data_IF_840980082003
#
_entry.id   IF_840980082003
#
_cell.length_a   1.000
_cell.length_b   1.000
_cell.length_c   1.000
_cell.angle_alpha   90.00
_cell.angle_beta   90.00
_cell.angle_gamma   90.00
#
_symmetry.space_group_name_H-M   'P 1'
#
loop_
_entity.id
_entity.type
_entity.pdbx_description
1 polymer ?
#
# COMPACT_ATOMS: atom_id res chain seq x y z
N UNK A 1 -34.90 29.32 47.50
CA UNK A 1 -33.52 30.05 47.32
C UNK A 1 -32.60 28.94 48.45
N UNK A 2 -31.43 28.88 47.69
CA UNK A 2 -30.48 29.52 47.67
C UNK A 2 -29.26 28.15 46.96
N UNK A 3 -28.72 27.70 46.23
CA UNK A 3 -27.18 26.96 46.46
C UNK A 3 -26.38 27.27 46.96
N UNK A 4 -25.46 26.51 47.25
CA UNK A 4 -23.77 26.77 46.89
C UNK A 4 -23.18 25.41 46.40
N UNK A 5 -22.87 25.43 45.49
CA UNK A 5 -21.98 24.40 44.32
C UNK A 5 -20.67 25.02 44.58
N UNK A 6 -19.75 24.90 45.51
CA UNK A 6 -18.90 25.04 45.55
C UNK A 6 -17.42 24.58 46.05
N UNK A 7 -18.00 22.42 46.16
CA UNK A 7 -16.91 21.59 45.78
C UNK A 7 -16.53 21.15 44.69
N UNK A 8 -17.42 21.61 43.51
CA UNK A 8 -17.12 21.38 42.20
C UNK A 8 -16.55 21.86 40.80
N UNK A 9 -15.88 23.10 41.37
CA UNK A 9 -15.80 23.90 40.39
C UNK A 9 -13.82 24.31 40.57
N UNK A 10 -12.94 23.33 40.78
CA UNK A 10 -11.50 23.42 41.26
C UNK A 10 -10.65 22.92 40.30
N UNK A 11 -11.18 22.29 38.86
CA UNK A 11 -10.27 21.90 37.88
C UNK A 11 -9.38 22.96 36.71
N UNK A 12 -8.58 23.67 37.20
CA UNK A 12 -7.97 24.41 36.59
C UNK A 12 -7.19 24.29 35.06
N UNK A 13 -7.95 24.31 34.37
CA UNK A 13 -7.72 23.78 32.51
C UNK A 13 -5.94 24.37 32.56
N UNK A 14 -5.01 23.71 32.97
CA UNK A 14 -4.01 23.46 32.44
C UNK A 14 -3.69 24.36 31.03
N UNK A 15 -3.70 25.17 30.53
CA UNK A 15 -3.29 25.87 29.57
C UNK A 15 -2.75 25.16 28.38
N UNK A 16 -2.93 25.14 27.02
CA UNK A 16 -1.49 23.88 26.58
C UNK A 16 -0.27 24.61 26.25
N UNK A 17 0.25 26.04 26.49
CA UNK A 17 1.41 26.66 26.67
C UNK A 17 2.09 26.13 28.01
N UNK A 18 1.51 25.62 29.05
CA UNK A 18 2.04 25.24 30.53
C UNK A 18 2.36 23.87 29.99
N UNK A 19 1.42 23.22 29.73
CA UNK A 19 2.08 21.53 29.55
C UNK A 19 3.27 21.76 28.42
N UNK A 20 3.36 22.38 27.05
CA UNK A 20 4.21 22.56 26.24
C UNK A 20 5.86 22.96 27.12
N UNK A 21 5.51 23.78 28.18
CA UNK A 21 7.08 24.16 28.98
C UNK A 21 7.50 23.05 29.62
N UNK A 22 6.28 21.92 30.73
CA UNK A 22 6.62 20.81 31.10
C UNK A 22 7.35 19.98 30.53
N UNK A 23 7.03 19.83 29.43
CA UNK A 23 7.30 18.89 28.57
C UNK A 23 8.50 19.23 27.54
N UNK A 24 8.95 20.69 27.20
CA UNK A 24 10.24 21.50 27.03
C UNK A 24 11.09 21.12 28.04
N UNK A 25 11.04 21.29 29.42
CA UNK A 25 11.81 21.39 30.59
C UNK A 25 12.35 20.01 30.82
N UNK A 26 11.98 18.67 30.21
CA UNK A 26 12.58 17.45 30.66
C UNK A 26 13.69 17.01 29.68
N UNK A 27 13.55 17.92 28.47
CA UNK A 27 14.73 17.72 27.64
C UNK A 27 16.25 17.49 28.08
N UNK A 28 16.39 17.91 29.32
CA UNK A 28 18.19 18.42 28.70
C UNK A 28 19.03 17.57 30.19
N UNK A 29 18.60 17.24 31.29
CA UNK A 29 18.89 16.95 32.19
C UNK A 29 18.74 15.62 33.12
N UNK A 30 17.71 14.41 32.67
CA UNK A 30 17.61 13.34 33.07
C UNK A 30 18.72 12.33 32.28
N UNK A 31 19.37 12.56 31.62
CA UNK A 31 20.62 11.67 30.91
C UNK A 31 21.44 11.05 30.93
N UNK A 32 22.08 11.71 32.67
CA UNK A 32 23.14 11.10 33.13
C UNK A 32 23.47 10.81 34.67
N UNK A 33 22.62 9.91 34.79
CA UNK A 33 22.71 8.94 36.05
C UNK A 33 21.71 7.42 36.24
N UNK A 34 22.53 6.55 35.04
CA UNK A 34 21.91 5.41 35.03
C UNK A 34 22.87 4.49 34.20
N UNK A 35 23.79 3.02 34.79
CA UNK A 35 24.00 2.34 34.09
C UNK A 35 25.62 2.23 32.64
N UNK A 36 26.54 2.20 33.60
CA UNK A 36 27.64 1.59 32.68
C UNK A 36 27.21 0.43 32.59
N UNK A 37 28.24 -0.06 31.32
CA UNK A 37 27.98 -1.66 31.03
C UNK A 37 26.83 -2.34 31.00
N UNK A 38 26.82 -2.51 29.62
CA UNK A 38 25.20 -3.79 29.38
C UNK A 38 25.76 -3.76 28.11
N UNK A 39 26.54 -4.97 27.51
CA UNK A 39 26.55 -5.18 26.49
C UNK A 39 25.11 -5.97 25.75
N UNK A 40 24.45 -5.09 24.85
CA UNK A 40 23.45 -5.29 24.44
C UNK A 40 23.57 -6.51 23.18
N UNK A 41 23.75 -7.60 23.14
CA UNK A 41 24.23 -8.66 22.41
C UNK A 41 23.34 -7.90 20.64
N UNK A 42 24.28 -7.72 19.53
CA UNK A 42 23.62 -7.47 18.46
C UNK A 42 23.34 -8.57 18.20
N UNK A 43 21.97 -8.94 18.01
CA UNK A 43 21.12 -10.19 17.19
C UNK A 43 21.47 -9.98 15.77
N UNK A 44 22.73 -10.56 15.35
CA UNK A 44 23.31 -11.06 14.21
C UNK A 44 22.13 -12.38 13.94
N UNK A 45 21.55 -12.29 13.70
CA UNK A 45 20.53 -13.38 13.36
C UNK A 45 19.63 -12.74 12.94
N UNK A 46 19.61 -12.70 11.55
CA UNK A 46 18.78 -12.64 10.09
C UNK A 46 17.65 -13.47 10.89
N UNK A 47 16.37 -12.88 11.15
CA UNK A 47 15.01 -13.14 11.27
C UNK A 47 14.70 -13.53 9.66
N UNK A 48 15.52 -14.50 8.74
CA UNK A 48 14.89 -14.63 7.88
C UNK A 48 13.30 -15.52 8.07
N UNK A 49 12.16 -15.13 7.30
CA UNK A 49 10.74 -15.83 7.59
C UNK A 49 11.40 -17.14 7.11
N UNK A 50 10.20 -18.40 7.73
CA UNK A 50 11.15 -19.65 7.37
C UNK A 50 11.02 -20.07 5.77
N UNK A 51 10.02 -19.21 5.10
CA UNK A 51 10.57 -19.29 4.24
C UNK A 51 11.52 -18.92 2.97
N UNK A 52 12.53 -17.68 3.74
CA UNK A 52 13.92 -18.00 3.07
C UNK A 52 15.11 -19.02 3.32
N UNK A 53 14.33 -20.30 4.55
CA UNK A 53 15.60 -21.14 4.90
C UNK A 53 15.80 -22.25 4.25
N UNK A 54 15.13 -22.38 3.17
CA UNK A 54 15.57 -23.02 2.02
C UNK A 54 15.31 -22.91 0.39
N UNK A 55 16.37 -22.73 -0.13
CA UNK A 55 17.02 -22.76 -1.34
C UNK A 55 18.49 -22.47 -1.88
N UNK A 56 19.13 -23.63 -1.70
CA UNK A 56 20.62 -22.81 -2.34
C UNK A 56 20.68 -23.01 -3.75
N UNK A 57 18.94 -22.54 -4.27
CA UNK A 57 18.87 -22.55 -6.05
C UNK A 57 18.76 -20.58 -6.51
N UNK A 58 18.44 -19.80 -5.62
CA UNK A 58 18.11 -18.71 -5.98
C UNK A 58 19.28 -17.92 -6.19
N UNK A 59 19.37 -16.84 -7.26
CA UNK A 59 20.71 -15.83 -7.04
C UNK A 59 20.51 -15.09 -5.93
N UNK A 60 21.70 -14.46 -5.06
CA UNK A 60 21.30 -14.08 -3.98
C UNK A 60 21.00 -12.45 -4.00
N UNK A 61 20.06 -11.82 -4.86
CA UNK A 61 19.53 -10.98 -5.62
C UNK A 61 18.02 -11.48 -5.18
N UNK A 62 17.08 -12.13 -5.17
CA UNK A 62 16.21 -12.35 -5.21
C UNK A 62 15.92 -11.70 -3.74
N UNK A 63 14.48 -10.87 -3.61
CA UNK A 63 13.60 -10.05 -2.44
C UNK A 63 12.56 -11.08 -2.53
N UNK A 64 12.42 -11.39 -3.56
CA UNK A 64 10.88 -11.93 -3.57
C UNK A 64 9.52 -11.57 -4.07
N UNK A 65 8.16 -11.65 -4.20
CA UNK A 65 7.08 -11.47 -4.41
C UNK A 65 5.59 -11.38 -3.42
N UNK A 66 4.96 -10.82 -3.99
CA UNK A 66 3.31 -10.75 -3.07
C UNK A 66 2.62 -12.03 -3.66
N UNK A 67 1.65 -12.60 -2.78
CA UNK A 67 0.88 -13.39 -3.25
C UNK A 67 -0.20 -12.84 -4.11
N UNK A 68 -0.91 -13.14 -4.74
CA UNK A 68 -1.42 -12.68 -5.78
C UNK A 68 -2.57 -14.49 -6.06
N UNK A 69 -4.14 -14.44 -6.24
CA UNK A 69 -4.88 -15.72 -6.43
C UNK A 69 -4.78 -15.65 -8.01
N UNK A 70 -4.80 -16.57 -8.62
CA UNK A 70 -4.95 -17.13 -9.96
C UNK A 70 -6.40 -16.68 -10.60
N UNK A 71 -7.00 -16.72 -9.82
CA UNK A 71 -8.76 -16.20 -9.86
C UNK A 71 -8.98 -14.68 -9.47
N UNK A 72 -7.76 -13.65 -9.59
CA UNK A 72 -8.02 -12.29 -8.79
C UNK A 72 -8.95 -11.72 -9.94
N UNK A 73 -9.59 -11.20 -10.34
CA UNK A 73 -10.51 -10.35 -11.19
C UNK A 73 -9.88 -9.11 -11.85
N UNK A 74 -9.28 -8.30 -11.37
CA UNK A 74 -7.71 -7.10 -11.54
C UNK A 74 -7.24 -7.32 -12.16
N UNK A 75 -6.07 -7.87 -11.37
CA UNK A 75 -4.78 -8.64 -11.83
C UNK A 75 -4.54 -9.85 -12.49
N UNK A 76 -3.39 -10.29 -13.13
CA UNK A 76 -2.94 -11.43 -13.48
C UNK A 76 -1.54 -11.46 -13.16
N UNK A 77 -0.72 -12.52 -13.05
CA UNK A 77 0.61 -12.62 -12.59
C UNK A 77 0.79 -14.13 -13.97
N UNK A 78 2.27 -13.43 -14.55
CA UNK A 78 2.84 -14.29 -15.88
C UNK A 78 4.36 -14.96 -14.82
N UNK A 79 3.67 -16.12 -14.33
CA UNK A 79 5.31 -16.29 -13.37
C UNK A 79 6.59 -16.27 -14.23
N UNK A 80 6.44 -16.91 -15.49
CA UNK A 80 7.73 -16.76 -16.36
C UNK A 80 8.56 -15.53 -16.65
N UNK A 81 7.81 -14.52 -16.46
CA UNK A 81 8.36 -12.83 -16.63
C UNK A 81 8.67 -12.84 -14.91
N UNK A 82 8.87 -13.45 -13.95
CA UNK A 82 9.19 -12.68 -12.91
C UNK A 82 10.43 -12.89 -12.40
N UNK A 83 11.19 -11.59 -11.99
CA UNK A 83 12.73 -11.72 -11.34
C UNK A 83 12.75 -11.55 -10.24
N UNK A 84 11.93 -11.76 -9.40
CA UNK A 84 11.73 -11.36 -7.75
C UNK A 84 12.44 -10.59 -7.17
N UNK A 85 12.18 -9.28 -8.24
CA UNK A 85 13.03 -8.20 -7.57
C UNK A 85 12.53 -7.38 -6.19
N UNK A 86 11.09 -8.07 -5.89
CA UNK A 86 10.66 -7.65 -4.79
C UNK A 86 9.70 -5.97 -4.70
N UNK A 87 9.91 -5.45 -5.99
CA UNK A 87 9.10 -3.93 -6.01
C UNK A 87 7.99 -4.33 -5.87
N UNK A 88 6.79 -4.65 -6.00
CA UNK A 88 5.67 -5.42 -6.05
C UNK A 88 5.20 -5.09 -4.30
N UNK A 89 6.26 -5.95 -3.33
CA UNK A 89 6.56 -5.81 -2.01
C UNK A 89 6.15 -4.85 -1.69
N UNK A 90 7.25 -4.02 -2.17
CA UNK A 90 7.51 -2.34 -1.57
C UNK A 90 6.24 -1.58 -1.92
N UNK A 91 5.41 -1.60 -3.10
CA UNK A 91 4.30 -0.95 -3.45
C UNK A 91 3.01 -1.25 -2.57
N UNK A 92 3.15 -2.54 -2.50
CA UNK A 92 1.82 -3.04 -1.49
C UNK A 92 2.18 -2.78 0.16
N UNK A 93 2.95 -2.91 0.79
CA UNK A 93 3.55 -2.65 2.00
C UNK A 93 3.63 -1.25 2.44
N UNK A 94 4.19 0.09 1.38
CA UNK A 94 4.64 1.28 2.02
C UNK A 94 3.31 2.46 1.05
N UNK A 95 2.77 1.79 -0.13
CA UNK A 95 2.29 2.74 -1.05
C UNK A 95 0.83 2.15 -0.26
N UNK A 96 0.34 1.08 0.01
CA UNK A 96 -1.13 0.51 0.51
C UNK A 96 -1.18 -0.19 1.31
N UNK A 97 -0.41 0.12 1.78
CA UNK A 97 -0.37 -1.18 3.48
C UNK A 97 -0.76 -1.84 3.50
N UNK A 98 -0.99 -2.56 2.44
CA UNK A 98 -1.55 -4.46 2.48
C UNK A 98 -0.57 -5.53 2.33
N UNK A 99 -0.06 -5.46 2.85
CA UNK A 99 1.04 -6.19 3.19
C UNK A 99 2.68 -5.76 4.12
N UNK A 100 2.50 -7.08 5.18
CA UNK A 100 3.39 -7.03 6.08
C UNK A 100 3.09 -6.24 7.60
N UNK A 101 1.59 -5.54 7.28
CA UNK A 101 1.09 -4.87 8.67
C UNK A 101 -0.04 -5.93 9.42
N UNK A 102 -0.27 -6.98 9.59
CA UNK A 102 -0.86 -7.72 9.88
C UNK A 102 -1.06 -8.88 10.94
N UNK A 103 -1.56 -8.77 11.69
CA UNK A 103 -1.37 -9.50 13.62
C UNK A 103 -2.81 -9.63 14.21
N UNK A 104 -3.15 -10.82 13.23
CA UNK A 104 -4.63 -11.44 14.62
C UNK A 104 -5.05 -12.73 14.12
N UNK A 105 -5.61 -13.82 14.32
CA UNK A 105 -5.80 -15.37 13.58
C UNK A 105 -5.67 -15.06 12.29
N UNK A 106 -4.01 -15.85 11.56
CA UNK A 106 -3.84 -15.88 10.48
C UNK A 106 -5.20 -16.46 9.83
N UNK A 107 -5.79 -15.86 9.12
CA UNK A 107 -6.39 -16.55 7.68
C UNK A 107 -5.14 -16.92 6.82
N UNK A 108 -5.06 -17.86 6.43
CA UNK A 108 -4.52 -18.47 5.36
C UNK A 108 -4.47 -18.00 4.12
N UNK A 109 -5.43 -16.53 3.86
CA UNK A 109 -5.55 -16.40 2.42
C UNK A 109 -4.72 -15.01 2.32
N UNK A 110 -4.79 -14.80 0.73
CA UNK A 110 -3.81 -14.15 0.16
C UNK A 110 -4.62 -11.92 0.56
N UNK A 111 -4.00 -11.17 1.44
CA UNK A 111 -4.85 -9.74 1.53
C UNK A 111 -4.54 -9.57 0.70
N UNK A 112 -5.32 -9.10 -1.00
CA UNK A 112 -5.19 -8.27 -1.85
C UNK A 112 -6.97 -7.33 -2.11
N UNK A 113 -6.70 -6.13 -2.15
CA UNK A 113 -6.95 -5.42 -2.11
C UNK A 113 -7.75 -4.78 -3.86
N UNK A 114 -7.34 -5.44 -4.77
CA UNK A 114 -7.10 -5.35 -6.24
C UNK A 114 -6.69 -3.52 -6.52
N UNK A 115 -6.11 -3.39 -6.22
CA UNK A 115 -6.00 -1.68 -6.45
C UNK A 115 -4.98 -1.56 -7.45
N UNK A 116 -4.21 -2.62 -8.08
CA UNK A 116 -3.40 -2.65 -8.94
C UNK A 116 -1.97 -1.86 -9.13
N UNK A 117 -1.49 -1.56 -7.94
CA UNK A 117 -0.56 -0.47 -7.16
C UNK A 117 0.75 -1.71 -8.24
N UNK A 118 0.91 -2.60 -7.62
CA UNK A 118 2.14 -4.01 -8.32
C UNK A 118 1.90 -3.50 -9.59
N UNK A 119 1.00 -3.45 -10.74
CA UNK A 119 1.33 -4.12 -12.20
C UNK A 119 2.29 -2.58 -12.27
N UNK A 120 2.22 -1.19 -11.92
CA UNK A 120 2.44 0.09 -12.44
C UNK A 120 4.01 -0.04 -12.05
N UNK A 121 4.43 -0.89 -10.82
CA UNK A 121 6.25 -1.08 -10.74
C UNK A 121 6.49 -1.88 -11.65
N UNK A 122 5.91 -2.83 -11.57
CA UNK A 122 6.66 -4.03 -12.36
C UNK A 122 7.57 -3.57 -13.69
N UNK A 123 8.91 -4.57 -13.40
CA UNK A 123 9.83 -3.91 -14.62
C UNK A 123 9.92 -4.79 -15.66
N UNK A 124 9.33 -5.58 -15.69
CA UNK A 124 9.12 -6.98 -16.43
C UNK A 124 7.69 -7.36 -17.04
N UNK A 125 6.83 -6.40 -16.86
CA UNK A 125 5.21 -6.84 -16.80
C UNK A 125 4.84 -8.34 -16.65
N UNK A 126 5.68 -8.98 -15.64
CA UNK A 126 4.84 -10.26 -14.84
C UNK A 126 4.00 -9.54 -14.18
N UNK A 127 3.28 -8.79 -13.51
CA UNK A 127 2.12 -8.33 -13.43
C UNK A 127 1.62 -7.67 -14.33
N UNK A 128 0.08 -7.57 -14.77
CA UNK A 128 -0.73 -6.68 -15.65
C UNK A 128 -1.92 -6.68 -15.02
N UNK A 129 -2.99 -5.78 -15.35
CA UNK A 129 -4.26 -6.17 -15.61
C UNK A 129 -4.83 -7.22 -16.51
N UNK A 130 -5.96 -7.69 -15.67
CA UNK A 130 -6.89 -8.57 -16.56
C UNK A 130 -7.68 -8.33 -17.86
N UNK A 131 -6.64 -8.37 -18.76
CA UNK A 131 -7.55 -7.87 -20.18
C UNK A 131 -8.91 -8.38 -20.26
N UNK A 132 -10.00 -7.78 -20.57
CA UNK A 132 -11.20 -7.66 -20.73
C UNK A 132 -11.70 -7.25 -21.95
N UNK A 133 -10.72 -7.22 -22.98
CA UNK A 133 -11.15 -6.78 -24.53
C UNK A 133 -11.81 -7.52 -25.59
N UNK A 134 -11.36 -9.07 -25.32
CA UNK A 134 -12.30 -9.75 -25.86
C UNK A 134 -13.87 -10.02 -25.04
N UNK A 135 -13.84 -9.72 -23.91
CA UNK A 135 -15.37 -9.34 -23.95
C UNK A 135 -16.03 -8.79 -24.70
N UNK A 136 -15.60 -7.06 -24.44
CA UNK A 136 -16.05 -6.27 -24.87
C UNK A 136 -16.23 -6.51 -26.57
N UNK A 137 -15.16 -6.98 -27.44
CA UNK A 137 -15.74 -7.08 -28.94
C UNK A 137 -16.22 -8.12 -29.21
N UNK A 138 -16.61 -9.11 -28.38
CA UNK A 138 -17.74 -10.35 -28.42
C UNK A 138 -19.25 -10.13 -27.88
N UNK A 139 -19.53 -8.30 -27.31
CA UNK A 139 -20.76 -7.78 -26.62
C UNK A 139 -20.74 -6.98 -28.09
N UNK A 140 -20.02 -6.28 -28.51
CA UNK A 140 -19.99 -5.50 -30.14
C UNK A 140 -20.33 -6.14 -31.20
N UNK A 141 -19.88 -7.52 -31.21
CA UNK A 141 -20.33 -8.15 -32.60
C UNK A 141 -21.68 -8.99 -32.68
N UNK A 142 -22.42 -8.95 -30.99
CA UNK A 142 -24.04 -9.16 -31.08
C UNK A 142 -24.98 -8.04 -31.46
N UNK A 143 -25.26 -8.85 -32.23
CA UNK A 143 -26.59 -7.29 -32.64
C UNK A 143 -27.78 -7.81 -31.70
N UNK A 144 -28.02 -8.71 -30.78
CA UNK A 144 -29.26 -8.71 -30.16
C UNK A 144 -28.61 -7.78 -28.70
N UNK A 145 -27.81 -7.43 -28.92
CA UNK A 145 -26.95 -6.67 -27.62
C UNK A 145 -27.17 -5.07 -27.72
N UNK A 146 -27.70 -4.41 -26.46
CA UNK A 146 -27.43 -3.00 -26.66
C UNK A 146 -26.08 -2.26 -25.90
N UNK A 147 -24.82 -2.02 -26.08
CA UNK A 147 -23.98 -1.96 -26.02
C UNK A 147 -23.94 -0.42 -25.24
N UNK A 148 -23.80 -0.05 -23.58
CA UNK A 148 -23.17 1.18 -23.35
C UNK A 148 -21.94 1.11 -23.07
N UNK A 149 -21.06 2.02 -23.00
CA UNK A 149 -19.82 2.31 -21.89
C UNK A 149 -20.08 3.70 -21.85
N UNK A 150 -19.83 3.41 -20.43
CA UNK A 150 -18.89 4.99 -19.03
C UNK A 150 -17.72 4.86 -18.70
N UNK A 151 -17.39 5.79 -18.54
CA UNK A 151 -16.02 5.94 -18.43
C UNK A 151 -15.51 6.97 -17.20
N UNK A 152 -14.40 6.48 -16.27
CA UNK A 152 -14.40 7.00 -14.90
C UNK A 152 -13.93 8.03 -15.21
N UNK A 153 -14.24 9.33 -14.36
CA UNK A 153 -13.36 10.93 -14.15
C UNK A 153 -12.18 10.58 -14.77
N UNK A 154 -11.13 9.82 -14.12
CA UNK A 154 -9.96 10.01 -14.43
C UNK A 154 -9.59 9.56 -16.15
N UNK A 155 -9.86 8.71 -16.84
CA UNK A 155 -9.78 8.52 -18.10
C UNK A 155 -9.50 9.28 -19.10
N UNK A 156 -10.27 11.11 -18.67
CA UNK A 156 -10.78 11.82 -19.61
C UNK A 156 -9.37 12.77 -19.53
N UNK A 157 -8.14 12.87 -18.27
CA UNK A 157 -6.77 13.24 -18.19
C UNK A 157 -5.80 12.63 -18.44
N UNK A 158 -5.83 10.94 -18.05
CA UNK A 158 -4.73 10.46 -18.14
C UNK A 158 -4.56 10.11 -20.06
N UNK A 159 -5.76 9.22 -20.51
CA UNK A 159 -5.67 8.91 -21.78
C UNK A 159 -4.86 9.33 -22.82
N UNK A 160 -4.84 10.79 -22.97
CA UNK A 160 -3.98 11.54 -23.52
C UNK A 160 -2.42 11.03 -23.43
N UNK A 161 -1.84 10.75 -22.59
CA UNK A 161 -0.36 10.31 -22.53
C UNK A 161 0.11 9.32 -23.56
N UNK A 162 -0.59 8.22 -23.29
CA UNK A 162 -0.66 6.88 -24.36
C UNK A 162 -0.44 7.98 -25.86
N UNK A 163 -1.09 9.00 -26.40
CA UNK A 163 -0.79 9.30 -27.62
C UNK A 163 0.00 10.96 -27.72
N UNK A 164 0.60 10.69 -26.85
CA UNK A 164 1.98 11.34 -27.17
C UNK A 164 1.72 13.35 -26.52
N UNK A 165 0.58 13.35 -25.74
CA UNK A 165 -0.31 14.26 -25.50
C UNK A 165 0.39 14.75 -23.99
N UNK A 166 0.71 15.95 -23.86
CA UNK A 166 1.26 16.79 -22.27
C UNK A 166 0.29 15.59 -21.34
N UNK A 167 1.00 15.69 -19.96
CA UNK A 167 0.40 15.34 -18.66
C UNK A 167 -0.82 15.92 -18.42
N UNK A 168 -2.26 15.28 -17.40
CA UNK A 168 -3.16 16.14 -17.61
C UNK A 168 -4.24 16.32 -18.43
N UNK A 169 -3.66 16.86 -20.25
CA UNK A 169 -4.28 16.81 -21.24
C UNK A 169 -5.99 16.65 -21.29
N UNK A 170 -6.68 17.60 -21.24
CA UNK A 170 -7.95 17.35 -21.44
C UNK A 170 -8.64 16.48 -22.55
N UNK A 171 -9.05 15.48 -22.93
CA UNK A 171 -9.38 14.38 -23.80
C UNK A 171 -10.82 14.14 -23.58
N UNK A 172 -12.00 14.57 -23.29
CA UNK A 172 -13.09 14.36 -22.66
C UNK A 172 -13.64 13.83 -24.48
N UNK A 173 -13.93 14.94 -25.22
CA UNK A 173 -14.27 14.74 -26.56
C UNK A 173 -13.80 14.26 -27.18
N UNK A 174 -12.55 13.70 -27.29
CA UNK A 174 -12.33 12.67 -28.00
C UNK A 174 -12.65 11.50 -27.56
N UNK A 175 -12.69 11.35 -26.44
CA UNK A 175 -12.88 10.07 -25.84
C UNK A 175 -14.81 8.95 -26.24
N UNK A 176 -15.54 10.98 -26.63
CA UNK A 176 -16.85 9.86 -26.53
C UNK A 176 -17.66 10.47 -28.21
N UNK A 177 -16.87 11.05 -28.38
CA UNK A 177 -17.34 11.54 -30.03
C UNK A 177 -17.10 10.72 -31.53
#
# INVERSE_FOLDING_TARGET
>A
MSLNSKELEESKEITRRAFLKIISGLGLTGLMAGGLSGCVPKQTGEITPPLLAKSKMWPENVVGRIPIDPDNPSIVRYDEKCILCGQCIQACQETQSVYGFYNLPVVDETICINCGQCTLVCPTGAISERDDTRKVLKALADPDKFVVVQTAPATRVALGEEFGMPAGAWVMGQQVA
#
